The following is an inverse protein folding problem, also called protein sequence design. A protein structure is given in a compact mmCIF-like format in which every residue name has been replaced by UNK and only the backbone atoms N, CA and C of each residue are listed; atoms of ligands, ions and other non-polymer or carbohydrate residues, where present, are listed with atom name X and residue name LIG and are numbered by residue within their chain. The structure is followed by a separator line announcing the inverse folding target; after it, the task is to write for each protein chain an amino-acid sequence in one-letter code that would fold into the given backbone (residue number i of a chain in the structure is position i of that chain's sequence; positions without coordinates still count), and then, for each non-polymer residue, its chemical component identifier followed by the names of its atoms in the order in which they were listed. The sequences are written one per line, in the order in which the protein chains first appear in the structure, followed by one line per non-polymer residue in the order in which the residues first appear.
data_IF_319983830281
#
_entry.id   IF_319983830281
#
_cell.length_a   1.000
_cell.length_b   1.000
_cell.length_c   1.000
_cell.angle_alpha   90.00
_cell.angle_beta   90.00
_cell.angle_gamma   90.00
#
_symmetry.space_group_name_H-M   'P 1'
#
loop_
_entity.id
_entity.type
_entity.pdbx_description
1 polymer ?
#
# COMPACT_ATOMS: atom_id res chain seq x y z
N UNK A 1 5.45 6.66 -13.72
CA UNK A 1 5.28 5.90 -12.37
C UNK A 1 6.48 5.05 -11.65
N UNK A 2 7.17 5.12 -10.35
CA UNK A 2 7.88 3.78 -9.64
C UNK A 2 6.65 3.10 -9.22
N UNK A 3 6.99 1.81 -8.95
CA UNK A 3 6.56 0.42 -8.08
C UNK A 3 6.78 0.68 -6.62
N UNK A 4 5.84 0.48 -5.54
CA UNK A 4 5.99 0.05 -4.50
C UNK A 4 5.46 -0.85 -3.80
N UNK A 5 6.06 -1.97 -2.99
CA UNK A 5 5.74 -3.02 -2.15
C UNK A 5 5.37 -2.07 -0.91
N UNK A 6 4.20 -2.48 -0.39
CA UNK A 6 3.69 -2.53 1.29
C UNK A 6 3.46 -3.10 2.07
N UNK A 7 4.17 -3.25 2.86
CA UNK A 7 3.95 -4.51 3.95
C UNK A 7 4.12 -4.45 4.99
N UNK A 8 2.54 -4.01 5.77
CA UNK A 8 1.83 -3.55 6.80
C UNK A 8 1.54 -4.12 7.94
N UNK A 9 1.83 -3.95 9.45
CA UNK A 9 1.44 -4.88 10.64
C UNK A 9 0.86 -4.40 11.51
N UNK A 10 -0.44 -4.25 11.76
CA UNK A 10 -1.08 -4.06 12.86
C UNK A 10 -0.01 -4.22 14.39
N UNK A 11 -0.31 -3.47 15.24
CA UNK A 11 0.23 -3.42 16.78
C UNK A 11 -0.38 -4.45 17.49
N UNK A 12 -1.60 -4.76 17.12
CA UNK A 12 -2.80 -5.44 18.12
C UNK A 12 -3.66 -5.85 17.45
N UNK A 13 -4.95 -6.43 18.20
CA UNK A 13 -6.46 -7.06 17.52
C UNK A 13 -7.26 -5.58 17.69
N UNK A 14 -7.13 -4.92 18.56
CA UNK A 14 -7.56 -3.56 18.79
C UNK A 14 -7.82 -2.57 17.83
N UNK A 15 -6.90 -2.43 17.59
CA UNK A 15 -6.15 -1.39 15.96
C UNK A 15 -6.65 -1.64 15.24
N UNK A 16 -6.60 -3.20 14.76
CA UNK A 16 -7.11 -3.88 13.57
C UNK A 16 -8.54 -3.57 13.18
N UNK A 17 -9.57 -3.74 14.19
CA UNK A 17 -10.82 -4.07 14.76
C UNK A 17 -11.09 -2.37 13.81
N UNK A 18 -10.57 -1.55 14.77
CA UNK A 18 -10.99 -0.20 14.46
C UNK A 18 -10.56 0.31 12.99
N UNK A 19 -9.55 -0.01 12.50
CA UNK A 19 -8.91 0.26 10.87
C UNK A 19 -10.12 -0.73 10.63
N UNK A 20 -10.43 -1.90 10.13
CA UNK A 20 -11.03 -2.49 9.49
C UNK A 20 -13.20 -1.99 9.34
N UNK A 21 -13.28 -1.24 10.72
CA UNK A 21 -14.43 -0.26 10.90
C UNK A 21 -14.49 0.67 9.85
N UNK A 22 -13.67 1.77 10.67
CA UNK A 22 -13.24 2.51 9.23
C UNK A 22 -13.03 2.03 7.46
N UNK A 23 -12.26 1.17 7.43
CA UNK A 23 -11.90 0.64 6.04
C UNK A 23 -13.83 0.43 5.29
N UNK A 24 -14.35 -0.68 6.33
CA UNK A 24 -16.04 -1.00 5.94
C UNK A 24 -16.07 0.38 5.16
N UNK A 25 -16.30 1.82 6.54
CA UNK A 25 -17.05 2.35 6.08
C UNK A 25 -16.65 2.92 4.29
N UNK A 26 -15.27 3.68 4.71
CA UNK A 26 -14.67 4.45 3.69
C UNK A 26 -15.01 3.47 2.47
N UNK A 27 -14.61 2.02 2.06
CA UNK A 27 -14.82 1.36 0.94
C UNK A 27 -16.23 1.30 0.55
N UNK A 28 -17.45 1.54 1.70
CA UNK A 28 -18.99 1.67 0.72
C UNK A 28 -18.94 3.09 0.48
N UNK A 29 -18.79 4.19 0.90
CA UNK A 29 -19.07 5.20 0.59
C UNK A 29 -18.05 6.29 -0.56
N UNK A 30 -16.76 5.26 -1.18
CA UNK A 30 -16.78 5.48 -2.33
C UNK A 30 -15.04 6.24 -2.11
N UNK A 31 -14.71 6.58 -0.54
CA UNK A 31 -13.94 6.97 -0.39
C UNK A 31 -12.13 6.32 -0.44
N UNK A 32 -11.95 5.12 -0.33
CA UNK A 32 -11.06 4.36 -0.81
C UNK A 32 -10.93 4.14 -2.41
N UNK A 33 -11.83 4.21 -2.83
CA UNK A 33 -11.72 4.02 -4.86
C UNK A 33 -10.54 5.51 -5.02
N UNK A 34 -11.17 6.60 -4.71
CA UNK A 34 -10.77 7.78 -4.37
C UNK A 34 -9.58 8.09 -4.56
N UNK A 35 -8.86 7.54 -3.22
CA UNK A 35 -7.72 7.21 -2.66
C UNK A 35 -6.85 6.62 -3.14
N UNK A 36 -7.35 5.53 -4.16
CA UNK A 36 -6.51 4.09 -4.45
C UNK A 36 -6.38 4.48 -6.08
N UNK A 37 -6.79 5.72 -6.53
CA UNK A 37 -6.47 6.32 -7.43
C UNK A 37 -6.70 7.46 -8.47
N UNK A 38 -5.13 8.31 -8.36
CA UNK A 38 -5.28 9.79 -8.43
C UNK A 38 -4.47 10.26 -9.82
N UNK A 39 -3.83 11.17 -10.32
CA UNK A 39 -2.67 11.29 -11.43
C UNK A 39 -1.31 11.15 -11.01
N UNK A 40 -1.15 10.69 -9.20
CA UNK A 40 0.33 10.56 -9.00
C UNK A 40 0.27 9.22 -8.24
N UNK A 41 -1.06 8.55 -7.98
CA UNK A 41 -0.92 7.21 -7.51
C UNK A 41 -1.91 6.78 -7.57
N UNK A 42 -1.61 4.86 -7.34
CA UNK A 42 -2.17 3.98 -7.93
C UNK A 42 -2.18 2.95 -7.27
N UNK A 43 -3.38 2.47 -6.66
CA UNK A 43 -3.48 1.06 -5.59
C UNK A 43 -3.14 -0.01 -7.02
N UNK A 44 -2.81 -1.16 -7.38
CA UNK A 44 -2.67 -2.05 -7.89
C UNK A 44 -3.04 -3.31 -7.36
N UNK A 45 -2.80 -3.70 -6.17
CA UNK A 45 -3.82 -4.65 -5.56
C UNK A 45 -3.39 -4.49 -3.98
N UNK A 46 -4.38 -5.13 -3.09
CA UNK A 46 -4.29 -4.85 -1.57
C UNK A 46 -4.63 -6.08 -1.62
N UNK A 47 -4.15 -7.15 -0.59
CA UNK A 47 -4.65 -8.11 -0.12
C UNK A 47 -4.03 -7.88 1.49
N UNK A 48 -5.22 -9.21 2.22
CA UNK A 48 -5.56 -8.76 3.79
C UNK A 48 -4.72 -10.09 4.17
N UNK A 49 -4.52 -10.48 5.49
CA UNK A 49 -4.34 -11.47 6.13
C UNK A 49 -4.70 -11.36 7.59
N UNK A 50 -5.60 -10.93 7.44
CA UNK A 50 -7.00 -10.99 9.06
C UNK A 50 -5.82 -11.26 10.30
N UNK A 51 -6.41 -12.54 10.06
CA UNK A 51 -5.46 -13.54 11.60
C UNK A 51 -3.78 -13.51 11.55
N UNK A 52 -3.72 -12.46 10.80
CA UNK A 52 -2.08 -12.55 11.08
C UNK A 52 -1.58 -10.69 11.42
N UNK A 53 -3.08 -9.90 10.83
CA UNK A 53 -3.23 -8.90 11.27
C UNK A 53 -1.71 -7.71 10.47
N UNK A 54 -1.72 -8.22 9.14
CA UNK A 54 -1.15 -8.14 7.98
C UNK A 54 -2.34 -8.08 6.59
N UNK A 55 -1.67 -6.36 6.13
CA UNK A 55 -2.13 -5.88 4.94
C UNK A 55 -0.95 -5.81 3.86
N UNK A 56 -0.62 -6.46 2.60
CA UNK A 56 0.45 -6.11 1.44
C UNK A 56 -0.68 -5.37 0.74
N UNK A 57 0.44 -4.84 -0.22
CA UNK A 57 -0.35 -3.75 -1.32
C UNK A 57 1.09 -3.37 -2.32
N UNK A 58 0.71 -3.39 -3.23
CA UNK A 58 1.49 -3.23 -4.71
C UNK A 58 0.82 -1.83 -5.30
N UNK A 59 2.13 -0.83 -5.31
CA UNK A 59 1.32 0.88 -5.78
C UNK A 59 2.24 1.08 -7.11
N UNK A 60 1.88 1.94 -7.61
CA UNK A 60 2.42 2.97 -8.31
C UNK A 60 2.14 4.15 -8.10
N UNK A 61 3.17 5.17 -8.01
CA UNK A 61 3.18 6.43 -7.72
C UNK A 61 4.63 7.11 -8.03
N UNK A 62 4.31 8.98 -8.43
CA UNK A 62 5.30 9.35 -9.16
C UNK A 62 6.60 9.57 -7.81
N UNK A 63 6.45 9.59 -6.84
CA UNK A 63 7.78 9.68 -5.52
C UNK A 63 7.38 8.66 -4.59
N UNK A 64 8.57 8.30 -3.80
CA UNK A 64 8.04 8.27 -1.93
C UNK A 64 7.13 9.14 -1.44
N UNK A 65 7.40 10.65 -2.03
CA UNK A 65 6.26 11.47 -1.06
C UNK A 65 5.02 10.79 -1.72
N UNK A 66 4.54 10.26 -2.61
CA UNK A 66 3.00 10.24 -2.75
C UNK A 66 2.72 8.86 -1.90
N UNK A 67 3.39 7.97 -1.41
CA UNK A 67 3.50 6.81 -1.20
C UNK A 67 3.40 6.99 0.55
N UNK A 68 3.83 7.91 1.13
CA UNK A 68 4.13 8.28 2.02
C UNK A 68 2.60 8.89 2.91
N UNK A 69 2.27 9.75 1.97
CA UNK A 69 0.65 10.21 1.92
C UNK A 69 -0.35 9.93 1.89
N UNK A 70 -0.15 8.87 1.17
CA UNK A 70 -1.03 7.60 1.02
C UNK A 70 -1.62 6.72 2.27
N UNK A 71 -0.29 6.41 2.81
CA UNK A 71 -0.49 5.62 3.93
C UNK A 71 -0.03 6.23 5.64
N UNK A 72 0.13 7.79 5.47
CA UNK A 72 0.17 8.12 6.85
C UNK A 72 -1.02 8.13 7.37
N UNK A 73 -2.17 8.54 7.14
CA UNK A 73 -3.56 8.59 8.01
C UNK A 73 -3.75 7.28 8.50
N UNK A 74 -3.62 6.25 7.96
CA UNK A 74 -3.69 5.07 8.69
C UNK A 74 -2.63 4.28 9.64
N UNK A 75 -1.50 4.61 9.29
CA UNK A 75 -0.56 4.72 10.21
C UNK A 75 -0.33 5.04 11.42
N UNK A 76 -0.80 6.69 11.12
CA UNK A 76 -0.96 7.56 12.58
C UNK A 76 -2.08 7.12 13.14
N UNK A 77 -2.83 6.69 12.93
CA UNK A 77 -4.36 6.43 13.53
C UNK A 77 -4.32 5.35 14.26
N UNK A 78 -3.54 4.20 13.33
CA UNK A 78 -3.84 2.86 13.75
C UNK A 78 -2.52 2.25 14.69
N UNK A 79 -1.67 3.06 14.01
CA UNK A 79 0.04 3.01 14.71
C UNK A 79 0.61 1.72 13.76
N UNK A 80 0.15 1.56 12.83
CA UNK A 80 0.61 0.69 12.15
C UNK A 80 2.28 0.37 11.49
N UNK A 81 3.00 -0.67 11.66
CA UNK A 81 3.93 -0.51 11.02
C UNK A 81 4.07 -1.05 9.67
N UNK A 82 4.83 -0.19 9.02
CA UNK A 82 4.70 -0.33 7.32
C UNK A 82 6.19 -0.31 6.91
N UNK A 83 6.35 -1.26 6.10
CA UNK A 83 7.91 -1.03 5.41
C UNK A 83 7.66 -1.09 3.90
N UNK A 84 8.54 0.12 3.53
CA UNK A 84 8.42 0.48 1.87
C UNK A 84 9.58 -0.12 0.93
N UNK A 85 9.02 -0.91 0.37
CA UNK A 85 10.18 -1.62 -0.57
C UNK A 85 9.70 -0.95 -2.32
N UNK A 86 10.73 -0.08 -2.75
CA UNK A 86 11.03 -0.19 -4.02
C UNK A 86 11.12 -1.46 -4.97
N UNK A 87 10.16 -1.66 -6.28
CA UNK A 87 10.03 -2.82 -6.71
C UNK A 87 10.50 -2.66 -8.43
N UNK A 88 10.77 -3.66 -9.02
CA UNK A 88 10.17 -3.30 -10.54
C UNK A 88 10.07 -4.75 -10.97
N UNK A 89 9.26 -4.08 -12.38
CA UNK A 89 8.70 -5.48 -13.59
C UNK A 89 9.99 -6.60 -13.49
N UNK A 90 8.97 -7.67 -13.85
CA UNK A 90 9.75 -8.74 -14.59
C UNK A 90 10.36 -7.95 -16.06
N UNK A 91 9.83 -7.42 -16.55
CA UNK A 91 10.39 -6.52 -17.73
C UNK A 91 11.30 -5.21 -17.66
N UNK A 92 11.51 -4.56 -16.67
CA UNK A 92 12.40 -3.82 -15.96
C UNK A 92 13.67 -4.32 -16.21
N UNK A 93 13.14 -5.48 -15.06
CA UNK A 93 14.89 -6.46 -14.75
C UNK A 93 15.35 -7.00 -16.38
N UNK A 94 14.89 -7.48 -16.86
CA UNK A 94 15.18 -7.92 -18.45
C UNK A 94 15.34 -7.00 -19.05
N UNK A 95 15.44 -5.41 -19.05
CA UNK A 95 16.14 -4.22 -20.18
C UNK A 95 16.78 -3.74 -19.17
N UNK A 96 16.79 -3.97 -17.81
CA UNK A 96 18.07 -3.28 -17.12
C UNK A 96 19.18 -4.32 -17.26
N UNK A 97 19.14 -5.47 -17.57
CA UNK A 97 20.22 -6.79 -16.99
C UNK A 97 20.46 -7.72 -18.62
N UNK A 98 19.95 -7.55 -20.08
CA UNK A 98 20.14 -8.22 -20.91
C UNK A 98 21.32 -8.03 -21.26
N UNK A 99 22.04 -6.76 -21.31
CA UNK A 99 23.44 -6.49 -21.88
C UNK A 99 24.30 -6.93 -21.28
N UNK A 100 24.22 -7.17 -19.72
CA UNK A 100 25.34 -8.22 -18.92
C UNK A 100 25.38 -9.67 -18.82
N UNK A 101 24.83 -10.16 -19.64
CA UNK A 101 24.62 -11.64 -19.68
C UNK A 101 25.34 -12.04 -21.30
#
# INVERSE_FOLDING_TARGET
MQLFLADCQFPDIDNQVKAYQLFVEAWENGEIAKSDKTDKFEMLFRVHAPGEGRVVCLCKAQSDKEIFEHFAPWRAKFGIHMEFTQVISCQNVVDYHKDLF
#
